data_IF_763452931907
#
_entry.id   IF_763452931907
#
_cell.length_a   1.000
_cell.length_b   1.000
_cell.length_c   1.000
_cell.angle_alpha   90.00
_cell.angle_beta   90.00
_cell.angle_gamma   90.00
#
_symmetry.space_group_name_H-M   'P 1'
#
loop_
_entity.id
_entity.type
_entity.pdbx_description
1 polymer ?
#
# COMPACT_ATOMS: atom_id res chain seq x y z
N UNK A 1 19.37 5.93 30.17
CA UNK A 1 18.30 6.12 29.66
C UNK A 1 17.63 4.91 29.35
N UNK A 2 16.86 4.05 29.70
CA UNK A 2 16.57 2.85 29.40
C UNK A 2 15.35 2.65 27.95
N UNK A 3 15.79 2.20 26.93
CA UNK A 3 15.33 2.20 25.50
C UNK A 3 14.45 0.76 25.50
N UNK A 4 13.69 0.87 26.26
CA UNK A 4 12.41 -0.73 25.76
C UNK A 4 12.72 -0.62 23.97
N UNK A 5 12.68 -2.09 23.83
CA UNK A 5 12.78 -2.61 22.24
C UNK A 5 11.31 -2.36 21.80
N UNK A 6 10.54 -1.28 21.32
CA UNK A 6 9.31 -1.82 20.92
C UNK A 6 9.70 -2.41 18.95
N UNK A 7 8.90 -3.42 18.93
CA UNK A 7 8.18 -3.90 17.80
C UNK A 7 6.72 -2.98 17.31
N UNK A 8 7.25 -2.25 16.13
CA UNK A 8 6.15 -2.10 15.19
C UNK A 8 5.87 -2.89 14.54
N UNK A 9 4.38 -3.07 14.55
CA UNK A 9 3.03 -4.25 13.35
C UNK A 9 3.29 -3.33 11.80
N UNK A 10 3.47 -4.32 11.59
CA UNK A 10 3.68 -3.79 9.94
C UNK A 10 2.47 -2.77 9.58
N UNK A 11 3.19 -1.50 8.94
CA UNK A 11 1.72 -0.96 8.53
C UNK A 11 0.59 -1.57 7.65
N UNK A 12 -0.50 -1.22 7.76
CA UNK A 12 -1.77 -1.98 6.98
C UNK A 12 -2.58 -0.79 6.12
N UNK A 13 -2.60 -0.18 4.99
CA UNK A 13 -3.28 0.68 4.46
C UNK A 13 -4.27 -0.30 3.39
N UNK A 14 -5.20 0.11 3.69
CA UNK A 14 -6.44 0.04 2.26
C UNK A 14 -6.67 0.83 1.38
N UNK A 15 -6.73 0.47 0.09
CA UNK A 15 -6.93 1.39 -0.86
C UNK A 15 -8.31 0.43 -1.43
N UNK A 16 -9.39 0.91 -2.08
CA UNK A 16 -10.50 1.00 -2.88
C UNK A 16 -10.58 1.70 -4.28
N UNK A 17 -9.49 2.08 -4.66
CA UNK A 17 -9.14 3.30 -6.00
C UNK A 17 -7.84 2.93 -6.08
N UNK A 18 -7.22 2.66 -7.54
CA UNK A 18 -5.77 2.44 -8.07
C UNK A 18 -5.26 4.09 -7.62
N UNK A 19 -4.11 3.76 -7.20
CA UNK A 19 -3.48 5.40 -6.50
C UNK A 19 -2.90 5.69 -7.90
N UNK A 20 -2.37 6.78 -8.23
CA UNK A 20 -1.75 7.47 -9.46
C UNK A 20 -0.31 6.71 -8.95
N UNK A 21 0.11 6.05 -9.78
CA UNK A 21 1.27 5.25 -9.43
C UNK A 21 2.47 5.84 -10.96
N UNK A 22 3.77 6.26 -10.18
CA UNK A 22 4.66 6.89 -11.30
C UNK A 22 5.49 5.63 -11.67
N UNK A 23 6.29 5.42 -12.62
CA UNK A 23 7.32 4.73 -13.58
C UNK A 23 8.11 5.27 -12.70
N UNK A 24 9.16 5.10 -11.86
CA UNK A 24 10.47 5.30 -11.49
C UNK A 24 11.50 4.68 -12.58
N UNK A 25 12.84 4.24 -12.45
CA UNK A 25 13.48 3.12 -12.64
C UNK A 25 13.26 1.89 -12.65
N UNK A 26 13.86 0.89 -13.44
CA UNK A 26 13.61 -0.57 -13.51
C UNK A 26 12.55 -1.20 -13.78
N UNK A 27 11.40 -0.17 -13.79
CA UNK A 27 9.85 -1.08 -13.78
C UNK A 27 9.40 -1.03 -12.70
N UNK A 28 9.99 -0.13 -11.72
CA UNK A 28 9.32 -0.07 -10.54
C UNK A 28 8.44 1.10 -10.21
N UNK A 29 7.05 0.66 -9.40
CA UNK A 29 6.09 1.83 -9.11
C UNK A 29 5.96 2.23 -7.72
N UNK A 30 6.40 3.91 -8.03
CA UNK A 30 6.43 4.38 -6.31
C UNK A 30 4.61 4.89 -6.73
N UNK A 31 4.40 5.05 -5.71
CA UNK A 31 3.02 6.06 -5.44
C UNK A 31 2.67 6.47 -3.88
N UNK A 32 2.47 7.61 -3.63
CA UNK A 32 1.93 7.98 -2.51
C UNK A 32 0.33 8.13 -2.02
N UNK A 33 0.26 7.96 -0.82
CA UNK A 33 -1.15 7.39 -0.06
C UNK A 33 -0.81 8.77 0.99
N UNK A 34 -2.25 8.97 0.46
CA UNK A 34 -2.47 10.45 1.94
C UNK A 34 -3.75 9.51 2.58
N UNK A 35 -2.75 9.31 4.33
CA UNK A 35 -3.62 8.85 4.90
C UNK A 35 -4.13 9.70 6.34
N UNK A 36 -4.62 11.06 5.37
CA UNK A 36 -4.95 12.51 5.99
C UNK A 36 -3.80 12.90 7.04
N UNK A 37 -3.28 11.47 8.23
CA UNK A 37 -1.83 11.74 9.37
C UNK A 37 -0.25 12.01 8.40
N UNK A 38 -0.54 11.55 7.16
CA UNK A 38 0.84 11.23 6.59
C UNK A 38 0.74 11.11 5.78
N UNK A 39 1.64 11.47 4.75
CA UNK A 39 1.64 10.84 3.25
C UNK A 39 2.83 9.85 3.20
N UNK A 40 2.51 8.47 2.61
CA UNK A 40 2.95 7.37 2.76
C UNK A 40 3.22 7.24 0.94
N UNK A 41 4.85 6.99 1.15
CA UNK A 41 5.72 6.73 -0.19
C UNK A 41 5.51 5.39 -0.61
N UNK A 42 4.92 4.85 -1.33
CA UNK A 42 5.05 2.92 -1.41
C UNK A 42 5.72 2.54 -2.69
N UNK A 43 7.05 2.05 -2.80
CA UNK A 43 7.33 1.57 -3.70
C UNK A 43 7.26 0.09 -4.04
N UNK A 44 6.44 -0.25 -5.12
CA UNK A 44 6.29 -1.76 -5.47
C UNK A 44 6.67 -1.97 -6.92
N UNK A 45 7.15 -3.34 -6.27
CA UNK A 45 7.65 -4.08 -7.51
C UNK A 45 6.86 -4.10 -9.04
N UNK A 46 7.00 -4.34 -10.18
CA UNK A 46 5.80 -4.53 -11.38
C UNK A 46 5.13 -5.12 -11.22
N UNK A 47 5.57 -6.46 -11.22
CA UNK A 47 4.98 -7.92 -10.48
C UNK A 47 3.74 -7.51 -9.67
N UNK A 48 3.66 -7.13 -8.22
CA UNK A 48 3.11 -6.72 -7.76
C UNK A 48 1.72 -5.34 -7.64
N UNK A 49 2.42 -4.83 -8.57
CA UNK A 49 1.61 -3.52 -8.95
C UNK A 49 1.19 -4.45 -10.42
N UNK A 50 1.17 -5.48 -11.36
CA UNK A 50 0.42 -6.37 -12.37
C UNK A 50 -1.08 -6.91 -11.38
N UNK A 51 -0.39 -7.40 -10.55
CA UNK A 51 -1.45 -8.06 -10.09
C UNK A 51 -2.29 -6.97 -9.29
N UNK A 52 -2.23 -5.84 -8.64
CA UNK A 52 -3.38 -4.90 -8.40
C UNK A 52 -4.21 -4.34 -9.46
N UNK A 53 -3.69 -3.90 -10.67
CA UNK A 53 -4.57 -3.53 -11.76
C UNK A 53 -5.01 -4.63 -12.58
N UNK A 54 -4.73 -5.96 -12.39
CA UNK A 54 -5.03 -6.89 -12.51
C UNK A 54 -6.92 -7.61 -11.92
N UNK A 55 -6.76 -7.48 -10.34
CA UNK A 55 -7.69 -7.34 -9.68
C UNK A 55 -8.56 -6.02 -9.72
N UNK A 56 -7.97 -4.97 -10.11
CA UNK A 56 -9.09 -3.95 -9.83
C UNK A 56 -9.93 -3.97 -11.43
N UNK A 57 -8.98 -4.60 -12.77
CA UNK A 57 -9.69 -5.06 -14.00
C UNK A 57 -10.39 -6.19 -13.56
N UNK A 58 -10.84 -7.00 -12.85
CA UNK A 58 -11.59 -8.53 -12.42
C UNK A 58 -12.72 -7.95 -11.94
N UNK A 59 -12.39 -7.45 -11.25
CA UNK A 59 -13.78 -7.00 -9.95
C UNK A 59 -14.24 -5.73 -9.95
N UNK A 60 -15.59 -5.63 -10.18
CA UNK A 60 -16.05 -4.97 -10.07
C UNK A 60 -16.26 -3.67 -8.66
N UNK A 61 -16.22 -4.64 -7.60
CA UNK A 61 -15.77 -4.02 -6.06
C UNK A 61 -14.36 -4.43 -5.48
N UNK A 62 -13.39 -3.72 -5.68
CA UNK A 62 -12.09 -4.65 -4.81
C UNK A 62 -11.81 -3.88 -3.50
N UNK A 63 -11.08 -4.49 -2.64
CA UNK A 63 -10.22 -3.83 -1.50
C UNK A 63 -8.91 -4.15 -2.02
N UNK A 64 -7.66 -3.50 -2.13
CA UNK A 64 -6.39 -4.05 -1.70
C UNK A 64 -5.68 -3.50 -0.37
N UNK A 65 -5.07 -4.48 0.45
CA UNK A 65 -4.53 -4.31 1.68
C UNK A 65 -2.92 -4.46 1.09
N UNK A 66 -2.58 -3.39 1.47
CA UNK A 66 -1.15 -3.02 1.52
C UNK A 66 -0.43 -2.82 2.68
N UNK A 67 0.33 -4.23 2.79
CA UNK A 67 1.44 -4.25 4.29
C UNK A 67 2.65 -3.84 3.89
N UNK A 68 3.50 -3.52 4.67
CA UNK A 68 4.42 -2.92 4.90
C UNK A 68 5.29 -2.88 6.26
N UNK A 69 6.41 -2.68 5.95
CA UNK A 69 7.00 -2.12 7.42
C UNK A 69 7.16 0.17 7.11
N UNK A 70 7.19 0.46 8.46
CA UNK A 70 8.35 1.98 8.25
C UNK A 70 9.10 1.90 8.12
N UNK A 71 9.74 2.55 6.82
CA UNK A 71 11.29 2.94 6.91
C UNK A 71 11.36 3.88 6.64
N UNK A 72 12.06 4.21 5.65
CA UNK A 72 12.58 5.60 5.69
C UNK A 72 12.06 7.43 6.17
N UNK A 73 11.73 7.80 7.27
CA UNK A 73 10.55 8.83 7.47
C UNK A 73 11.00 10.31 6.47
N UNK A 74 10.08 10.58 5.48
CA UNK A 74 10.06 11.88 4.68
C UNK A 74 9.46 13.48 5.40
N UNK A 75 9.93 14.02 4.65
CA UNK A 75 9.21 15.48 5.21
C UNK A 75 8.15 15.45 5.36
N UNK A 76 7.00 14.84 4.45
CA UNK A 76 5.66 14.73 4.67
C UNK A 76 5.22 13.56 4.67
N UNK A 77 5.92 12.29 5.38
CA UNK A 77 5.67 11.18 6.06
C UNK A 77 6.82 10.21 6.16
N UNK A 78 6.39 8.77 5.36
CA UNK A 78 7.60 7.76 5.33
C UNK A 78 7.47 7.15 3.62
N UNK A 79 8.94 6.09 4.17
CA UNK A 79 8.64 5.23 2.68
C UNK A 79 7.78 3.52 3.50
N UNK A 80 7.20 2.90 2.69
CA UNK A 80 6.86 1.58 3.27
C UNK A 80 7.85 0.89 2.37
N UNK A 81 8.51 0.12 3.26
CA UNK A 81 9.93 -0.90 2.40
C UNK A 81 9.17 -2.39 3.02
N UNK A 82 9.24 -3.28 1.82
CA UNK A 82 8.43 -4.49 1.73
C UNK A 82 7.21 -4.32 1.18
N UNK A 83 6.59 -3.40 0.55
CA UNK A 83 5.24 -3.49 0.91
C UNK A 83 4.58 -4.78 -0.53
N UNK A 84 3.94 -5.02 0.89
CA UNK A 84 3.34 -6.57 0.09
C UNK A 84 1.52 -6.27 -0.19
N UNK A 85 1.04 -6.30 -1.31
CA UNK A 85 -0.75 -5.73 -2.11
C UNK A 85 -1.14 -6.77 -2.07
N UNK A 86 -2.00 -7.35 -1.29
CA UNK A 86 -3.03 -8.18 -1.36
C UNK A 86 -4.52 -7.46 -1.72
N UNK A 87 -4.84 -8.39 -3.15
CA UNK A 87 -6.09 -7.73 -3.58
C UNK A 87 -7.47 -8.83 -2.88
N UNK A 88 -8.34 -8.19 -2.36
CA UNK A 88 -9.51 -8.83 -2.43
C UNK A 88 -10.97 -8.50 -3.07
N UNK A 89 -11.44 -9.75 -3.82
CA UNK A 89 -12.66 -9.26 -4.69
C UNK A 89 -14.07 -8.59 -2.96
N UNK A 90 -14.28 -7.38 -3.00
CA UNK A 90 -15.40 -6.60 -2.48
C UNK A 90 -15.99 -7.15 -2.58
N UNK A 91 -17.08 -8.06 -2.49
CA UNK A 91 -18.65 -8.41 -2.26
C UNK A 91 -18.99 -7.29 -1.01
N UNK A 92 -19.40 -6.32 -1.77
CA UNK A 92 -20.38 -5.34 -0.84
C UNK A 92 -20.64 -6.42 0.12
N UNK A 93 -20.77 -5.95 1.38
CA UNK A 93 -21.49 -6.69 2.80
C UNK A 93 -23.24 -6.75 2.16
N UNK A 94 -23.54 -7.74 1.94
CA UNK A 94 -24.83 -8.03 2.08
C UNK A 94 -25.33 -7.99 3.77
N UNK A 95 -25.06 -6.98 4.21
CA UNK A 95 -26.12 -6.85 5.51
C UNK A 95 -27.55 -7.06 5.14
N UNK A 96 -28.39 -7.86 5.29
CA UNK A 96 -29.72 -8.15 4.82
C UNK A 96 -29.99 -9.06 6.09
#
# INVERSE_FOLDING_TARGET
MPSMSGSLDPLTIKITHLPDAVEIQNGWRSFTVDIGSAIVTIEVRPRIWKNLVEGSKQYHHWTAIITGRMGELTDVGFVLEQPGIQVFESQSVREA
#
